data_IF_927845197125
#
_entry.id   IF_927845197125
#
_cell.length_a   1.000
_cell.length_b   1.000
_cell.length_c   1.000
_cell.angle_alpha   90.00
_cell.angle_beta   90.00
_cell.angle_gamma   90.00
#
_symmetry.space_group_name_H-M   'P 1'
#
loop_
_entity.id
_entity.type
_entity.pdbx_description
1 polymer ?
#
# COMPACT_ATOMS: atom_id res chain seq x y z
N UNK A 1 -14.15 -6.68 25.11
CA UNK A 1 -15.09 -6.72 23.83
C UNK A 1 -15.10 -5.11 23.09
N UNK A 2 -14.17 -5.47 22.12
CA UNK A 2 -13.74 -4.29 21.40
C UNK A 2 -15.24 -3.31 20.53
N UNK A 3 -15.46 -2.25 19.76
CA UNK A 3 -16.47 -2.05 19.45
C UNK A 3 -16.53 -2.58 17.94
N UNK A 4 -17.24 -3.14 17.41
CA UNK A 4 -17.41 -4.29 16.18
C UNK A 4 -16.92 -2.81 15.15
N UNK A 5 -15.78 -3.37 14.43
CA UNK A 5 -14.78 -2.60 13.13
C UNK A 5 -15.92 -2.66 12.32
N UNK A 6 -16.53 -1.41 12.46
CA UNK A 6 -16.79 -0.98 11.07
C UNK A 6 -15.82 -1.11 9.68
N UNK A 7 -16.01 -1.92 9.13
CA UNK A 7 -15.46 -2.42 7.70
C UNK A 7 -16.59 -1.50 6.56
N UNK A 8 -15.90 -0.39 5.87
CA UNK A 8 -16.35 0.60 5.35
C UNK A 8 -17.34 -0.24 3.92
N UNK A 9 -18.56 0.15 3.72
CA UNK A 9 -19.66 -0.19 2.58
C UNK A 9 -18.71 -0.35 1.37
N UNK A 10 -18.60 -1.22 0.86
CA UNK A 10 -17.41 -1.41 -0.80
C UNK A 10 -16.30 -2.43 -0.17
N UNK A 11 -16.62 -3.20 1.16
CA UNK A 11 -15.97 -4.15 1.49
C UNK A 11 -16.46 -5.65 1.28
N UNK A 12 -16.84 -5.56 -0.37
CA UNK A 12 -17.08 -7.08 -0.98
C UNK A 12 -15.74 -7.27 -1.73
N UNK A 13 -15.33 -8.24 -1.03
CA UNK A 13 -13.63 -8.57 -1.93
C UNK A 13 -13.86 -9.44 -3.18
N UNK A 14 -14.14 -8.72 -4.35
CA UNK A 14 -14.79 -8.98 -5.31
C UNK A 14 -13.70 -9.78 -6.31
N UNK A 15 -13.91 -10.78 -6.85
CA UNK A 15 -12.81 -11.63 -7.66
C UNK A 15 -11.64 -10.16 -8.68
N UNK A 16 -11.96 -9.11 -8.92
CA UNK A 16 -11.74 -8.34 -9.84
C UNK A 16 -10.91 -7.35 -8.19
N UNK A 17 -10.92 -7.01 -7.13
CA UNK A 17 -10.09 -6.78 -6.09
C UNK A 17 -9.22 -7.33 -5.57
N UNK A 18 -8.98 -8.46 -6.45
CA UNK A 18 -8.06 -9.39 -5.75
C UNK A 18 -6.90 -9.19 -7.17
N UNK A 19 -7.63 -9.22 -7.86
CA UNK A 19 -6.49 -8.67 -8.92
C UNK A 19 -6.28 -7.22 -9.46
N UNK A 20 -7.07 -6.27 -8.80
CA UNK A 20 -6.73 -5.03 -8.25
C UNK A 20 -5.89 -4.64 -6.95
N UNK A 21 -6.44 -5.64 -6.04
CA UNK A 21 -5.47 -5.73 -4.86
C UNK A 21 -3.96 -5.67 -4.63
N UNK A 22 -2.82 -6.19 -5.95
CA UNK A 22 -1.49 -6.20 -6.06
C UNK A 22 -1.14 -5.90 -7.86
N UNK A 23 -1.77 -4.23 -8.04
CA UNK A 23 -1.44 -3.58 -9.11
C UNK A 23 -0.30 -3.38 -8.71
N UNK A 24 0.85 -3.12 -10.12
CA UNK A 24 2.35 -2.90 -10.43
C UNK A 24 2.68 -1.95 -9.41
N UNK A 25 1.56 -0.65 -8.64
CA UNK A 25 2.27 0.70 -8.16
C UNK A 25 2.22 0.29 -7.02
N UNK A 26 0.95 -0.79 -6.53
CA UNK A 26 0.97 -0.95 -4.98
C UNK A 26 2.26 -1.94 -4.73
N UNK A 27 2.82 -3.04 -5.65
CA UNK A 27 3.64 -3.80 -5.65
C UNK A 27 5.14 -3.21 -5.56
N UNK A 28 5.05 -1.76 -5.94
CA UNK A 28 6.46 -1.34 -5.81
C UNK A 28 6.33 -0.20 -5.15
N UNK A 29 4.94 0.18 -4.34
CA UNK A 29 4.92 0.97 -3.25
C UNK A 29 5.03 -0.06 -1.59
N UNK A 30 5.12 -1.30 -2.32
CA UNK A 30 5.22 -2.21 -0.52
C UNK A 30 7.00 -2.67 -0.50
N UNK A 31 7.28 -2.57 -2.01
CA UNK A 31 9.08 -2.87 -2.46
C UNK A 31 9.97 -1.38 -1.54
N UNK A 32 9.15 -1.00 -1.51
CA UNK A 32 9.94 0.67 -1.88
C UNK A 32 9.65 0.63 0.40
N UNK A 33 8.68 0.24 0.77
CA UNK A 33 8.30 0.15 2.08
C UNK A 33 8.83 -1.04 2.83
N UNK A 34 8.35 -2.29 2.98
CA UNK A 34 9.77 -3.34 2.84
C UNK A 34 11.23 -3.50 2.60
N UNK A 35 10.93 -2.99 1.37
CA UNK A 35 12.74 -3.00 1.13
C UNK A 35 12.58 -4.58 0.21
N UNK A 36 13.58 -3.99 -0.63
CA UNK A 36 13.86 -5.04 -1.76
C UNK A 36 15.46 -4.75 -2.44
N UNK A 37 15.69 -5.70 -3.29
CA UNK A 37 17.01 -5.81 -3.87
C UNK A 37 17.57 -4.05 -4.11
N UNK A 38 16.66 -2.97 -4.66
CA UNK A 38 16.78 -1.86 -4.92
C UNK A 38 16.77 -0.78 -3.92
N UNK A 39 16.15 -1.16 -2.66
CA UNK A 39 15.61 0.06 -1.46
C UNK A 39 16.12 -0.85 -0.23
N UNK A 40 16.38 -0.44 0.54
CA UNK A 40 17.15 -0.86 2.10
C UNK A 40 15.53 -0.74 2.62
N UNK A 41 14.15 -0.31 2.17
CA UNK A 41 12.87 0.19 2.35
C UNK A 41 13.16 0.87 4.03
N UNK A 42 11.94 1.11 4.85
CA UNK A 42 11.49 1.79 5.83
C UNK A 42 11.72 0.91 6.67
N UNK A 43 12.00 1.13 8.04
CA UNK A 43 13.14 0.24 9.21
C UNK A 43 11.46 -0.13 10.16
N UNK A 44 11.65 -1.29 10.53
CA UNK A 44 10.21 -1.80 11.19
C UNK A 44 9.00 -2.12 10.41
N UNK A 45 9.46 -1.73 9.22
CA UNK A 45 7.98 -1.85 8.36
C UNK A 45 8.29 -3.19 7.35
N UNK A 46 7.54 -4.12 7.81
CA UNK A 46 7.29 -5.59 7.32
C UNK A 46 6.06 -5.57 6.01
N UNK A 47 6.34 -6.74 5.79
CA UNK A 47 5.23 -6.76 4.55
C UNK A 47 3.42 -6.83 5.45
N UNK A 48 3.40 -7.30 6.85
CA UNK A 48 1.73 -6.88 7.37
C UNK A 48 1.87 -5.34 7.33
N UNK A 49 2.67 -4.93 7.90
CA UNK A 49 2.72 -3.47 8.23
C UNK A 49 2.83 -1.99 7.33
N UNK A 50 3.31 -2.98 5.81
CA UNK A 50 3.14 -1.91 4.78
C UNK A 50 1.91 -1.90 4.07
N UNK A 51 1.23 -2.92 4.04
CA UNK A 51 -0.21 -2.45 3.11
C UNK A 51 -1.24 -1.79 4.72
N UNK A 52 -0.80 -1.68 6.02
CA UNK A 52 -2.04 -0.84 6.54
C UNK A 52 -1.42 0.19 6.15
N UNK A 53 -0.11 0.54 6.11
CA UNK A 53 0.13 1.73 5.90
C UNK A 53 -0.36 2.80 4.80
N UNK A 54 -0.41 1.62 4.04
CA UNK A 54 -1.14 2.07 2.22
C UNK A 54 -2.29 2.27 2.39
N UNK A 55 -3.05 1.53 3.52
CA UNK A 55 -4.43 1.83 3.11
C UNK A 55 -5.01 3.15 4.18
N UNK A 56 -4.27 3.22 4.81
CA UNK A 56 -3.94 5.05 5.67
C UNK A 56 -3.87 6.31 4.82
N UNK A 57 -2.81 5.86 4.29
CA UNK A 57 -2.08 7.07 3.10
C UNK A 57 -3.03 6.63 1.94
N UNK A 58 -4.10 7.04 1.35
CA UNK A 58 -4.50 6.76 -0.06
C UNK A 58 -4.56 8.11 -1.07
N UNK A 59 -3.50 9.05 -0.22
CA UNK A 59 -3.37 10.50 -0.55
C UNK A 59 -2.17 10.33 -1.15
N UNK A 60 -1.97 10.76 -2.36
CA UNK A 60 -1.14 11.89 -3.15
C UNK A 60 -0.21 10.76 -4.41
N UNK A 61 -0.94 11.39 -5.31
CA UNK A 61 0.42 10.46 -6.22
C UNK A 61 1.88 10.65 -6.13
N UNK A 62 2.76 9.21 -6.55
CA UNK A 62 3.93 9.72 -6.61
C UNK A 62 4.45 10.98 -7.15
N UNK A 63 4.85 11.92 -6.55
CA UNK A 63 5.67 13.01 -7.22
C UNK A 63 6.13 12.03 -8.33
N UNK A 64 6.09 12.34 -9.59
CA UNK A 64 6.58 11.90 -10.62
C UNK A 64 8.06 12.26 -10.92
N UNK A 65 9.27 11.84 -11.66
CA UNK A 65 10.22 12.34 -12.04
C UNK A 65 10.86 14.02 -12.01
N UNK A 66 11.48 14.64 -10.66
CA UNK A 66 11.41 15.69 -10.68
C UNK A 66 12.14 16.41 -11.82
N UNK A 67 11.56 17.00 -12.90
CA UNK A 67 12.53 17.56 -13.61
C UNK A 67 13.48 18.76 -12.96
N UNK A 68 14.86 18.59 -12.94
CA UNK A 68 15.69 19.13 -12.91
C UNK A 68 16.02 20.06 -13.70
N UNK A 69 15.81 21.35 -14.37
CA UNK A 69 15.99 21.85 -15.51
C UNK A 69 17.10 23.41 -14.27
#
# INVERSE_FOLDING_TARGET
>A
MGPPVQVPPGTELSVADIAEGLRREKMINIALLCGSDYTLGVQRVGPVFAPEIMAEFQGGKNPGPVDFK
#
